data_IF_455962204931
#
_entry.id   IF_455962204931
#
_cell.length_a   1.000
_cell.length_b   1.000
_cell.length_c   1.000
_cell.angle_alpha   90.00
_cell.angle_beta   90.00
_cell.angle_gamma   90.00
#
_symmetry.space_group_name_H-M   'P 1'
#
loop_
_entity.id
_entity.type
_entity.pdbx_description
1 polymer ?
#
# COMPACT_ATOMS: atom_id res chain seq x y z
N UNK A 1 -12.78 -16.62 0.46
CA UNK A 1 -11.87 -15.56 0.50
C UNK A 1 -13.01 -14.59 -0.22
N UNK A 2 -13.63 -13.56 0.71
CA UNK A 2 -14.44 -12.14 0.88
C UNK A 2 -13.29 -11.25 0.44
N UNK A 3 -13.85 -10.60 -1.13
CA UNK A 3 -13.62 -9.26 -1.13
C UNK A 3 -15.16 -8.24 -0.74
N UNK A 4 -14.16 -7.36 0.33
CA UNK A 4 -14.75 -6.42 0.82
C UNK A 4 -14.23 -4.37 0.48
N UNK A 5 -15.24 -3.66 0.41
CA UNK A 5 -14.20 -2.05 0.78
C UNK A 5 -13.74 -2.04 1.87
N UNK A 6 -12.64 -1.09 1.52
CA UNK A 6 -11.77 -0.58 2.69
C UNK A 6 -12.66 0.75 3.28
N UNK A 7 -13.33 0.36 4.59
CA UNK A 7 -14.18 1.69 4.96
C UNK A 7 -13.84 1.35 6.62
N UNK A 8 -14.21 2.91 6.79
CA UNK A 8 -13.81 3.22 8.74
C UNK A 8 -14.32 2.33 9.76
N UNK A 9 -15.58 1.60 9.33
CA UNK A 9 -16.05 0.30 9.77
C UNK A 9 -15.29 -0.88 10.00
N UNK A 10 -14.56 -0.97 8.90
CA UNK A 10 -13.29 -2.18 8.53
C UNK A 10 -12.60 -2.03 9.16
N UNK A 11 -11.60 -1.06 9.38
CA UNK A 11 -10.85 -0.39 9.53
C UNK A 11 -10.43 -0.66 11.32
N UNK A 12 -11.88 0.44 11.73
CA UNK A 12 -11.78 -0.18 12.89
C UNK A 12 -12.53 -1.10 13.73
N UNK A 13 -13.00 -2.21 12.95
CA UNK A 13 -13.07 -3.60 13.50
C UNK A 13 -11.90 -3.88 13.43
N UNK A 14 -11.25 -4.07 12.49
CA UNK A 14 -9.84 -4.39 12.41
C UNK A 14 -8.86 -4.28 13.90
N UNK A 15 -8.83 -3.10 13.96
CA UNK A 15 -7.93 -2.28 15.42
C UNK A 15 -9.12 -2.97 16.48
N UNK A 16 -10.50 -2.86 16.90
CA UNK A 16 -10.76 -3.64 17.87
C UNK A 16 -10.67 -5.02 18.13
N UNK A 17 -10.65 -5.78 17.31
CA UNK A 17 -10.51 -6.99 17.26
C UNK A 17 -9.50 -7.50 17.13
N UNK A 18 -8.28 -6.88 16.54
CA UNK A 18 -6.80 -7.09 16.53
C UNK A 18 -6.12 -7.09 18.08
N UNK A 19 -6.32 -5.52 18.86
CA UNK A 19 -6.41 -5.36 19.76
C UNK A 19 -6.47 -6.60 20.89
N UNK A 20 -7.84 -6.96 20.69
CA UNK A 20 -7.93 -8.21 21.23
C UNK A 20 -8.05 -9.59 20.94
N UNK A 21 -6.57 -9.75 19.73
CA UNK A 21 -6.54 -11.21 18.95
C UNK A 21 -7.77 -11.86 19.02
N UNK A 22 -8.36 -11.60 18.14
CA UNK A 22 -9.96 -11.99 18.26
C UNK A 22 -10.16 -12.33 16.74
N UNK A 23 -9.41 -11.82 15.68
CA UNK A 23 -9.51 -11.83 14.27
C UNK A 23 -9.56 -12.91 13.99
N UNK A 24 -10.65 -13.88 13.64
CA UNK A 24 -10.75 -14.83 12.85
C UNK A 24 -9.76 -15.57 11.61
N UNK A 25 -9.07 -16.57 12.10
CA UNK A 25 -8.17 -16.82 11.07
C UNK A 25 -8.94 -17.21 9.44
N UNK A 26 -9.95 -17.34 9.42
CA UNK A 26 -10.52 -17.41 8.08
C UNK A 26 -10.51 -15.79 7.49
N UNK A 27 -10.74 -15.19 8.43
CA UNK A 27 -10.69 -13.46 7.57
C UNK A 27 -9.67 -12.73 7.69
N UNK A 28 -8.72 -13.96 8.07
CA UNK A 28 -7.11 -13.17 7.74
C UNK A 28 -6.16 -12.90 6.18
N UNK A 29 -7.32 -13.59 4.89
CA UNK A 29 -7.11 -13.93 3.99
C UNK A 29 -7.79 -13.04 3.00
N UNK A 30 -8.89 -12.59 3.84
CA UNK A 30 -10.21 -11.60 2.93
C UNK A 30 -9.22 -10.24 2.26
N UNK A 31 -9.68 -9.95 0.60
CA UNK A 31 -8.87 -9.15 -0.01
C UNK A 31 -10.12 -7.91 0.56
N UNK A 32 -9.25 -6.93 0.48
CA UNK A 32 -10.05 -5.81 1.22
C UNK A 32 -9.45 -4.83 -0.18
N UNK A 33 -10.37 -4.33 -0.87
CA UNK A 33 -10.62 -2.96 -1.77
C UNK A 33 -10.00 -2.00 -1.66
N UNK A 34 -8.93 -1.39 -1.68
CA UNK A 34 -8.48 0.22 -1.00
C UNK A 34 -9.24 1.14 -2.07
N UNK A 35 -9.35 0.93 -3.45
CA UNK A 35 -9.65 2.14 -4.28
C UNK A 35 -8.92 1.72 -5.90
N UNK A 36 -8.83 2.59 -6.50
CA UNK A 36 -8.13 2.75 -7.51
C UNK A 36 -6.85 3.86 -8.19
N UNK A 37 -6.20 3.58 -8.97
CA UNK A 37 -5.04 4.94 -9.13
C UNK A 37 -6.06 6.03 -9.95
N UNK A 38 -5.41 7.42 -9.27
CA UNK A 38 -5.60 8.22 -10.28
C UNK A 38 -5.94 8.07 -11.55
N UNK A 39 -5.99 8.75 -12.53
CA UNK A 39 -5.95 9.66 -13.93
C UNK A 39 -4.68 10.03 -14.01
N UNK A 40 -3.82 10.93 -13.11
CA UNK A 40 -2.71 11.26 -12.63
C UNK A 40 -1.63 9.85 -12.30
N UNK A 41 -1.89 9.38 -11.57
CA UNK A 41 -1.16 8.07 -11.18
C UNK A 41 -1.03 7.28 -12.28
N UNK A 42 -2.12 7.01 -12.91
CA UNK A 42 -2.08 5.90 -14.07
C UNK A 42 -0.89 6.49 -15.04
N UNK A 43 -1.32 7.88 -15.79
CA UNK A 43 -0.28 8.70 -16.99
C UNK A 43 1.27 8.26 -16.10
N UNK A 44 1.60 8.84 -14.68
CA UNK A 44 2.94 8.46 -14.76
C UNK A 44 3.07 7.16 -14.08
N UNK A 45 2.52 6.19 -13.91
CA UNK A 45 2.68 4.98 -14.01
C UNK A 45 2.71 3.69 -15.50
N UNK A 46 1.81 4.20 -16.34
CA UNK A 46 2.05 3.54 -16.98
C UNK A 46 1.00 2.16 -17.69
N UNK A 47 0.70 2.14 -15.71
CA UNK A 47 0.14 0.50 -15.92
C UNK A 47 -1.56 0.64 -15.89
N UNK A 48 -2.62 -0.64 -16.24
CA UNK A 48 -4.10 -0.48 -16.59
C UNK A 48 -4.35 -0.11 -15.57
N UNK A 49 -4.97 0.16 -15.35
CA UNK A 49 -6.41 0.80 -14.90
C UNK A 49 -7.32 -0.56 -13.65
N UNK A 50 -6.62 -0.70 -12.61
CA UNK A 50 -7.05 -1.46 -11.70
C UNK A 50 -7.13 -1.28 -10.17
N UNK A 51 -7.89 -2.32 -9.57
CA UNK A 51 -8.25 -2.10 -7.91
C UNK A 51 -6.81 -2.59 -7.50
N UNK A 52 -6.74 -1.49 -6.52
CA UNK A 52 -5.88 -1.37 -5.56
C UNK A 52 -6.47 -2.23 -4.22
N UNK A 53 -5.58 -3.58 -4.22
CA UNK A 53 -6.03 -4.63 -3.29
C UNK A 53 -4.79 -4.63 -2.49
N UNK A 54 -5.49 -5.04 -0.98
CA UNK A 54 -4.68 -5.86 0.14
C UNK A 54 -5.45 -6.69 0.55
N UNK A 55 -4.87 -7.19 2.13
CA UNK A 55 -5.56 -8.25 2.64
C UNK A 55 -5.63 -7.36 4.23
N UNK A 56 -6.94 -8.11 4.87
CA UNK A 56 -7.13 -7.85 5.81
C UNK A 56 -5.73 -8.21 6.99
N UNK A 57 -5.20 -9.69 6.50
CA UNK A 57 -3.99 -9.36 7.52
C UNK A 57 -2.63 -8.94 7.15
N UNK A 58 -2.77 -8.13 5.94
CA UNK A 58 -1.31 -7.05 5.85
C UNK A 58 -2.10 -5.63 6.41
N UNK A 59 -3.46 -4.88 6.72
CA UNK A 59 -3.78 -4.09 7.48
C UNK A 59 -3.73 -4.02 8.54
N UNK A 60 -3.78 -5.52 9.26
CA UNK A 60 -3.77 -5.75 10.64
C UNK A 60 -1.88 -5.39 10.69
N UNK A 61 -1.21 -6.37 10.55
CA UNK A 61 0.67 -5.85 10.46
C UNK A 61 0.89 -4.54 10.31
N UNK A 62 0.26 -3.92 9.27
CA UNK A 62 0.68 -1.84 9.18
C UNK A 62 -0.22 -1.23 10.46
N UNK A 63 -0.87 -1.92 11.17
CA UNK A 63 -1.36 -1.33 12.91
C UNK A 63 -0.50 -1.43 13.37
N UNK A 64 0.19 -3.52 13.58
CA UNK A 64 0.39 -3.48 15.04
C UNK A 64 1.64 -3.71 15.02
N UNK A 65 2.90 -4.43 13.55
CA UNK A 65 3.77 -4.48 13.42
C UNK A 65 4.67 -3.21 12.62
N UNK A 66 4.07 -2.22 12.11
CA UNK A 66 4.60 -1.33 11.39
C UNK A 66 3.35 0.42 12.04
N UNK A 67 3.42 0.03 13.32
CA UNK A 67 2.15 1.69 14.01
C UNK A 67 1.68 2.31 12.83
N UNK A 68 1.34 1.99 11.74
CA UNK A 68 0.09 2.77 11.14
C UNK A 68 -1.45 2.80 11.80
N UNK A 69 -1.13 4.36 11.87
CA UNK A 69 -3.00 4.52 12.81
C UNK A 69 -3.98 3.96 12.24
N UNK A 70 -5.10 3.82 12.51
CA UNK A 70 -6.42 3.39 12.12
C UNK A 70 -6.76 4.09 11.03
N UNK A 71 -6.63 5.57 11.58
CA UNK A 71 -6.65 7.32 11.00
C UNK A 71 -6.11 7.20 9.59
N UNK A 72 -4.53 6.74 9.63
CA UNK A 72 -4.16 6.85 8.14
C UNK A 72 -4.46 5.24 7.08
N UNK A 73 -4.86 4.66 7.91
CA UNK A 73 -5.28 3.26 7.03
C UNK A 73 -6.48 3.71 6.32
N UNK A 74 -8.03 4.79 7.20
CA UNK A 74 -8.57 4.80 6.74
C UNK A 74 -8.39 6.11 5.40
N UNK A 75 -7.63 6.58 5.53
CA UNK A 75 -6.96 7.32 4.26
C UNK A 75 -5.94 6.89 3.32
N UNK A 76 -5.58 5.24 3.14
CA UNK A 76 -4.59 4.89 2.55
C UNK A 76 -4.81 4.86 1.66
N UNK A 77 -5.34 5.15 0.67
CA UNK A 77 -6.18 5.59 -0.83
C UNK A 77 -5.87 6.64 -1.34
N UNK A 78 -5.76 7.95 -0.19
CA UNK A 78 -5.32 9.03 -0.23
C UNK A 78 -3.97 9.43 -0.22
N UNK A 79 -3.11 8.23 0.68
CA UNK A 79 -1.82 8.77 0.84
C UNK A 79 -1.25 8.07 -0.22
N UNK A 80 -1.50 7.18 -1.06
CA UNK A 80 -1.06 6.34 -2.42
C UNK A 80 -1.77 6.88 -3.53
N UNK A 81 -2.03 7.75 -3.40
CA UNK A 81 -2.91 9.07 -4.45
C UNK A 81 -2.39 10.00 -4.69
N UNK A 82 -1.91 10.52 -3.63
CA UNK A 82 -1.01 12.17 -3.39
C UNK A 82 0.35 11.74 -2.91
N UNK A 83 1.44 11.00 -3.68
CA UNK A 83 2.27 10.79 -3.11
C UNK A 83 3.19 12.03 -3.75
N UNK A 84 4.48 11.99 -2.47
CA UNK A 84 5.35 12.70 -2.79
C UNK A 84 6.77 12.04 -4.07
N UNK A 85 7.30 11.02 -3.78
CA UNK A 85 7.92 10.37 -4.29
C UNK A 85 7.46 9.11 -5.24
N UNK A 86 7.48 8.69 -6.79
CA UNK A 86 7.61 7.16 -6.41
C UNK A 86 8.93 6.77 -7.20
N UNK A 87 8.90 5.60 -6.67
CA UNK A 87 10.49 4.86 -7.27
C UNK A 87 9.45 3.28 -7.88
N UNK A 88 10.40 2.92 -8.95
CA UNK A 88 10.82 1.48 -9.10
C UNK A 88 11.13 0.53 -7.57
N UNK A 89 10.86 -0.57 -7.49
CA UNK A 89 11.11 -1.96 -6.61
C UNK A 89 12.95 -1.78 -7.25
N UNK A 90 13.23 -2.08 -6.10
CA UNK A 90 14.77 -2.40 -6.23
C UNK A 90 14.68 -3.58 -6.02
N UNK A 91 14.11 -4.29 -6.06
CA UNK A 91 13.70 -6.00 -5.59
C UNK A 91 13.02 -6.57 -6.95
N UNK A 92 12.39 -5.70 -7.03
CA UNK A 92 11.06 -6.28 -8.65
C UNK A 92 11.00 -5.38 -9.66
N UNK A 93 12.06 -4.36 -10.23
CA UNK A 93 11.53 -3.20 -10.33
C UNK A 93 10.83 -2.99 -11.71
N UNK A 94 10.20 -5.01 -12.75
CA UNK A 94 9.52 -4.92 -13.59
C UNK A 94 8.23 -5.20 -13.50
N UNK A 95 7.61 -5.27 -12.25
CA UNK A 95 6.91 -5.41 -11.31
C UNK A 95 5.77 -4.62 -10.39
N UNK A 96 6.80 -3.86 -9.79
CA UNK A 96 6.39 -3.16 -8.43
C UNK A 96 7.13 -2.12 -8.30
N UNK A 97 6.53 -0.77 -7.54
CA UNK A 97 6.76 0.31 -6.96
C UNK A 97 7.03 0.91 -6.00
N UNK A 98 7.35 1.48 -5.12
CA UNK A 98 7.29 1.98 -3.94
C UNK A 98 6.72 3.12 -4.21
N UNK A 99 5.35 3.92 -3.71
CA UNK A 99 5.22 4.88 -3.33
C UNK A 99 5.75 5.38 -1.66
N UNK A 100 6.34 7.03 -2.01
CA UNK A 100 6.60 7.41 -0.89
C UNK A 100 5.80 8.75 -0.78
N UNK A 101 4.99 8.70 0.48
CA UNK A 101 3.50 9.46 0.83
C UNK A 101 4.78 10.97 1.44
N UNK A 102 3.82 12.13 1.06
CA UNK A 102 3.85 13.11 2.06
C UNK A 102 3.81 13.12 3.62
N UNK A 103 3.22 11.68 4.22
CA UNK A 103 3.01 11.92 5.73
C UNK A 103 4.09 10.99 5.65
N UNK A 104 4.37 10.97 7.35
CA UNK A 104 5.65 10.61 8.14
C UNK A 104 4.93 10.03 9.15
N UNK A 105 6.27 9.37 10.01
CA UNK A 105 5.83 8.28 10.87
C UNK A 105 7.34 8.74 11.86
N UNK A 106 7.28 9.57 12.66
CA UNK A 106 8.67 9.47 13.62
C UNK A 106 9.55 10.08 12.70
N UNK A 107 9.16 11.53 12.03
CA UNK A 107 9.51 11.77 10.91
C UNK A 107 10.03 11.25 9.82
N UNK A 108 10.22 9.94 9.83
CA UNK A 108 10.33 9.31 8.58
C UNK A 108 9.18 8.96 7.59
N UNK A 109 9.56 9.69 6.05
CA UNK A 109 8.73 9.08 5.22
C UNK A 109 8.23 7.78 5.16
N UNK A 110 6.54 7.49 5.39
CA UNK A 110 5.81 6.54 4.87
C UNK A 110 5.79 6.25 3.47
N UNK A 111 6.12 4.76 3.21
CA UNK A 111 6.31 3.94 2.13
C UNK A 111 5.86 2.71 1.74
N UNK A 112 4.75 2.89 0.73
CA UNK A 112 3.79 2.00 0.07
C UNK A 112 4.52 1.34 -1.01
N UNK A 113 4.73 -0.37 -0.71
CA UNK A 113 5.38 -1.23 -1.66
C UNK A 113 4.08 -1.61 -2.34
N UNK A 114 3.77 -1.67 -3.90
CA UNK A 114 2.81 -1.77 -4.98
C UNK A 114 3.01 -2.76 -5.55
N UNK A 115 2.47 -4.26 -5.87
CA UNK A 115 3.03 -4.76 -7.21
C UNK A 115 1.78 -4.66 -8.43
N UNK A 116 2.46 -4.09 -9.30
CA UNK A 116 1.35 -3.79 -10.69
C UNK A 116 1.06 -5.34 -11.09
N UNK A 117 -0.12 -5.07 -11.78
CA UNK A 117 -0.87 -6.05 -12.33
C UNK A 117 -0.67 -7.51 -11.81
N UNK A 118 -0.52 -7.60 -10.18
CA UNK A 118 -0.64 -8.73 -9.81
C UNK A 118 -1.13 -9.51 -9.96
N UNK A 119 -1.12 -11.27 -10.71
CA UNK A 119 -1.98 -12.21 -11.37
C UNK A 119 -2.61 -12.65 -10.16
N UNK A 120 -4.13 -12.86 -10.58
CA UNK A 120 -5.17 -13.19 -9.69
C UNK A 120 -4.92 -14.76 -9.38
N UNK A 121 -6.21 -15.62 -8.90
CA UNK A 121 -6.31 -16.75 -9.29
C UNK A 121 -6.91 -17.24 -10.19
N UNK A 122 -6.49 -18.29 -10.79
CA UNK A 122 -6.98 -18.36 -12.54
C UNK A 122 -8.76 -18.59 -12.72
N UNK A 123 -8.64 -17.26 -13.71
CA UNK A 123 -10.08 -17.19 -13.64
C UNK A 123 -10.18 -15.71 -13.63
N UNK A 124 -9.54 -14.93 -12.69
CA UNK A 124 -9.81 -13.61 -11.90
C UNK A 124 -9.01 -12.64 -12.63
N UNK A 125 -9.72 -11.39 -12.94
CA UNK A 125 -9.18 -10.09 -13.69
C UNK A 125 -8.06 -9.89 -12.20
N UNK A 126 -6.69 -9.30 -12.70
CA UNK A 126 -5.40 -9.33 -11.98
C UNK A 126 -5.94 -8.26 -10.89
N UNK A 127 -4.77 -7.78 -10.09
CA UNK A 127 -5.43 -6.32 -9.23
C UNK A 127 -3.71 -5.78 -9.39
N UNK A 128 -3.37 -4.67 -8.59
CA UNK A 128 -2.58 -3.96 -8.10
C UNK A 128 -2.39 -4.53 -6.81
N UNK A 129 -1.43 -5.38 -5.75
CA UNK A 129 -1.00 -5.61 -4.65
C UNK A 129 -0.57 -4.54 -3.58
N UNK A 130 -1.02 -4.07 -2.89
CA UNK A 130 -0.74 -3.29 -1.71
C UNK A 130 -0.06 -4.30 -0.74
N UNK A 131 1.30 -4.62 -0.70
CA UNK A 131 1.90 -5.15 -0.17
C UNK A 131 2.22 -5.07 1.71
N UNK A 132 2.38 -3.12 1.80
CA UNK A 132 2.59 -2.88 3.21
C UNK A 132 2.41 -1.32 3.08
N UNK A 133 2.83 -0.97 4.20
CA UNK A 133 2.87 0.32 4.25
C UNK A 133 3.36 0.59 5.80
N UNK A 134 4.67 1.23 5.67
CA UNK A 134 5.34 1.37 6.82
C UNK A 134 6.47 2.90 6.82
N UNK A 135 7.32 2.87 7.69
CA UNK A 135 7.88 4.27 7.97
C UNK A 135 9.60 4.06 7.56
N UNK A 136 10.58 4.75 6.85
CA UNK A 136 11.12 3.92 5.88
C UNK A 136 12.59 4.67 6.65
N UNK A 137 12.89 3.41 7.75
CA UNK A 137 13.62 3.84 8.85
C UNK A 137 15.40 4.61 8.51
N UNK A 138 15.60 3.99 7.11
CA UNK A 138 16.67 4.05 6.85
C UNK A 138 16.88 5.13 5.42
N UNK A 139 16.47 6.82 5.98
CA UNK A 139 16.38 7.57 4.84
C UNK A 139 17.81 7.76 3.83
N UNK A 140 18.47 7.33 4.56
CA UNK A 140 20.23 7.11 3.01
C UNK A 140 19.86 6.25 2.30
N UNK A 141 18.69 5.25 2.30
CA UNK A 141 17.89 4.32 0.92
C UNK A 141 17.84 4.93 0.02
N UNK A 142 17.04 5.98 0.54
CA UNK A 142 15.46 6.95 -0.37
C UNK A 142 17.37 7.53 -1.66
N UNK A 143 18.08 8.19 -1.04
CA UNK A 143 19.17 9.02 -1.85
C UNK A 143 20.04 8.03 -2.53
N UNK A 144 20.03 6.28 -2.12
CA UNK A 144 20.77 5.34 -3.04
C UNK A 144 19.57 4.92 -3.96
N UNK A 145 18.16 4.55 -3.87
CA UNK A 145 17.52 4.78 -5.02
C UNK A 145 17.82 5.71 -6.33
N UNK A 146 17.49 6.66 -5.34
CA UNK A 146 17.73 8.06 -6.16
C UNK A 146 19.11 8.01 -7.48
N UNK A 147 20.31 7.96 -6.60
CA UNK A 147 21.89 7.54 -7.56
C UNK A 147 21.50 6.24 -8.62
N UNK A 148 20.80 5.13 -8.23
CA UNK A 148 20.46 3.87 -8.86
C UNK A 148 19.91 4.40 -10.18
N UNK A 149 19.13 5.41 -10.33
CA UNK A 149 17.69 6.19 -11.14
C UNK A 149 16.64 5.25 -11.21
N UNK A 150 15.93 4.59 -9.81
CA UNK A 150 14.91 4.15 -9.48
C UNK A 150 13.60 4.98 -9.51
N UNK A 151 13.93 6.67 -9.16
CA UNK A 151 12.70 8.06 -9.22
C UNK A 151 12.26 7.51 -10.63
N UNK A 152 11.19 7.62 -10.84
CA UNK A 152 10.25 7.59 -11.52
C UNK A 152 9.65 9.16 -11.60
N UNK A 153 9.28 9.48 -10.32
CA UNK A 153 8.31 11.07 -10.23
C UNK A 153 8.47 11.46 -9.08
N UNK A 154 8.32 12.53 -9.27
CA UNK A 154 8.56 13.48 -8.08
C UNK A 154 7.52 15.17 -7.66
N UNK A 155 6.78 15.07 -6.64
CA UNK A 155 6.15 16.10 -6.70
C UNK A 155 7.02 17.33 -6.68
N UNK A 156 6.53 18.43 -7.49
CA UNK A 156 7.17 19.22 -7.82
C UNK A 156 6.72 20.78 -6.78
#
# INVERSE_FOLDING_TARGET
MRREQLTDMLVQWIHDEGVRGTIPEKRMSDHVVIGRFTPQMLAILGCNDRELVTSVSHLEKMMFDHAISAARLKNLHGMICTPEKIFRSASQPATSIVVMTIETLRHMPIIVPIHLDKPGATGKAPDHWVASAYAKDQPAMLAKWEARGLLMWQQK
#
